data_IF_409463490098
#
_entry.id   IF_409463490098
#
_cell.length_a   1.000
_cell.length_b   1.000
_cell.length_c   1.000
_cell.angle_alpha   90.00
_cell.angle_beta   90.00
_cell.angle_gamma   90.00
#
_symmetry.space_group_name_H-M   'P 1'
#
loop_
_entity.id
_entity.type
_entity.pdbx_description
1 polymer ?
#
# COMPACT_ATOMS: atom_id res chain seq x y z
N UNK A 1 -3.54 -18.47 7.82
CA UNK A 1 -3.30 -18.19 5.88
C UNK A 1 -2.17 -17.51 5.78
N UNK A 2 -1.64 -17.39 4.65
CA UNK A 2 -0.38 -16.60 4.39
C UNK A 2 -1.15 -15.07 3.54
N UNK A 3 -0.01 -14.31 4.11
CA UNK A 3 -0.16 -13.03 2.93
C UNK A 3 1.35 -13.01 2.26
N UNK A 4 1.03 -13.15 1.30
CA UNK A 4 2.29 -12.83 0.12
C UNK A 4 2.45 -11.52 -0.10
N UNK A 5 1.47 -10.68 -0.56
CA UNK A 5 2.27 -9.17 -1.42
C UNK A 5 0.81 -8.23 -0.22
N UNK A 6 1.53 -7.19 0.44
CA UNK A 6 0.69 -6.05 0.36
C UNK A 6 1.67 -4.95 -0.63
N UNK A 7 0.64 -4.17 -2.16
CA UNK A 7 1.50 -3.00 -2.44
C UNK A 7 0.12 -1.97 -2.73
N UNK A 8 0.98 -0.83 -2.61
CA UNK A 8 0.47 0.62 -2.87
C UNK A 8 0.27 0.68 -4.12
N UNK A 9 -0.43 0.42 -5.10
CA UNK A 9 -0.35 0.95 -6.75
C UNK A 9 -0.36 2.61 -6.38
N UNK A 10 0.21 3.23 -6.77
CA UNK A 10 -0.12 4.76 -6.88
C UNK A 10 -0.41 5.28 -8.30
N UNK A 11 -0.82 6.20 -7.69
CA UNK A 11 -1.49 7.66 -9.24
C UNK A 11 -0.47 7.73 -10.07
N UNK A 12 -0.55 8.00 -11.28
CA UNK A 12 0.58 8.08 -12.06
C UNK A 12 0.95 10.09 -11.53
N UNK A 13 0.91 10.37 -10.44
CA UNK A 13 1.33 11.81 -9.90
C UNK A 13 2.60 11.39 -8.48
N UNK A 14 2.48 10.26 -8.50
CA UNK A 14 3.26 9.74 -7.15
C UNK A 14 3.91 8.83 -7.93
N UNK A 15 5.09 8.68 -7.01
CA UNK A 15 6.31 7.49 -6.92
C UNK A 15 6.00 6.90 -5.16
N UNK A 16 5.61 5.51 -5.43
CA UNK A 16 5.73 4.65 -4.01
C UNK A 16 6.86 4.33 -3.21
N UNK A 17 6.88 4.11 -2.04
CA UNK A 17 8.25 3.51 -1.52
C UNK A 17 8.13 2.76 -0.46
N UNK A 18 8.06 1.39 0.04
CA UNK A 18 7.43 0.86 0.75
C UNK A 18 8.31 1.38 2.22
N UNK A 19 8.09 1.54 3.84
CA UNK A 19 8.64 1.80 4.68
C UNK A 19 8.87 1.07 5.13
N UNK A 20 9.96 0.12 5.74
CA UNK A 20 10.34 -1.11 6.69
C UNK A 20 9.89 -0.57 7.99
N UNK A 21 9.51 -1.13 8.83
CA UNK A 21 9.66 -0.54 10.05
C UNK A 21 10.73 -1.37 11.12
N UNK A 22 11.67 -0.69 11.75
CA UNK A 22 13.04 -1.38 12.22
C UNK A 22 13.08 -2.14 13.22
N UNK A 23 11.24 -2.45 13.65
CA UNK A 23 11.43 -2.94 14.62
C UNK A 23 10.75 -4.52 14.82
N UNK A 24 10.63 -5.25 13.72
CA UNK A 24 10.69 -6.77 14.02
C UNK A 24 12.13 -7.37 13.59
N UNK A 25 12.45 -7.71 15.43
CA UNK A 25 13.94 -8.62 14.97
C UNK A 25 14.02 -10.01 14.48
N UNK A 26 12.85 -10.17 14.17
CA UNK A 26 12.37 -10.85 12.92
C UNK A 26 13.36 -10.85 11.24
N UNK A 27 13.64 -12.01 11.33
CA UNK A 27 14.45 -11.88 9.64
C UNK A 27 13.10 -11.44 8.93
N UNK A 28 13.14 -10.99 8.22
CA UNK A 28 12.13 -10.54 7.47
C UNK A 28 11.64 -11.54 6.39
N UNK A 29 10.18 -12.71 7.08
CA UNK A 29 10.10 -13.89 6.77
C UNK A 29 9.18 -13.77 5.50
N UNK A 30 9.43 -13.93 4.56
CA UNK A 30 9.65 -14.52 2.86
C UNK A 30 7.86 -14.71 2.99
N UNK A 31 7.48 -14.89 3.59
CA UNK A 31 5.87 -14.82 3.75
C UNK A 31 5.19 -14.99 5.44
N UNK A 32 4.58 -14.27 5.47
CA UNK A 32 3.82 -13.86 6.53
C UNK A 32 2.78 -14.03 7.06
N UNK A 33 2.77 -14.67 7.92
CA UNK A 33 1.39 -15.60 8.87
C UNK A 33 0.17 -14.75 9.29
N UNK A 34 -0.84 -14.92 8.75
CA UNK A 34 -1.99 -14.20 9.15
C UNK A 34 -2.54 -15.22 10.02
N UNK A 35 -2.75 -14.56 11.70
CA UNK A 35 -3.35 -15.42 12.30
C UNK A 35 -5.25 -14.87 12.49
N UNK A 36 -6.05 -15.36 12.90
CA UNK A 36 -7.54 -14.69 13.02
C UNK A 36 -7.52 -13.11 13.97
N UNK A 37 -7.63 -12.74 13.41
CA UNK A 37 -8.29 -11.23 14.17
C UNK A 37 -6.95 -10.06 14.12
N UNK A 38 -5.51 -10.90 13.48
CA UNK A 38 -4.28 -10.03 13.80
C UNK A 38 -4.19 -8.94 12.96
N UNK A 39 -4.00 -7.90 13.38
CA UNK A 39 -4.46 -6.65 13.10
C UNK A 39 -2.71 -6.17 12.34
N UNK A 40 -2.66 -5.58 11.18
CA UNK A 40 -0.63 -5.10 10.88
C UNK A 40 -1.17 -4.00 10.19
N UNK A 41 0.18 -3.03 10.38
CA UNK A 41 0.33 -1.61 9.66
C UNK A 41 0.97 -1.75 8.65
N UNK A 42 1.04 -1.41 7.35
CA UNK A 42 1.71 -1.16 6.32
C UNK A 42 2.06 0.31 5.98
N UNK A 43 3.11 0.99 5.96
CA UNK A 43 3.37 2.07 5.57
C UNK A 43 4.60 2.46 4.65
N UNK A 44 3.55 3.15 3.81
CA UNK A 44 3.82 3.65 1.99
C UNK A 44 4.15 5.10 2.18
N UNK A 45 5.30 5.30 1.70
CA UNK A 45 5.98 6.92 1.42
C UNK A 45 5.33 7.54 0.08
N UNK A 46 4.42 8.20 -0.24
CA UNK A 46 4.63 8.87 -1.53
C UNK A 46 4.86 10.27 -1.57
N UNK A 47 5.49 9.71 -2.86
CA UNK A 47 6.69 11.19 -3.52
C UNK A 47 5.84 11.79 -4.71
N UNK A 48 5.71 12.80 -4.77
CA UNK A 48 5.52 13.44 -6.41
C UNK A 48 6.40 12.68 -7.44
N UNK A 49 5.51 12.77 -8.65
CA UNK A 49 6.48 12.11 -9.48
C UNK A 49 7.04 13.12 -10.51
N UNK A 50 6.65 14.88 -10.39
CA UNK A 50 7.65 15.60 -11.00
C UNK A 50 8.26 16.61 -10.19
N UNK A 51 9.37 16.43 -10.91
CA UNK A 51 10.26 17.77 -10.28
C UNK A 51 9.76 19.32 -10.28
N UNK A 52 8.45 19.49 -11.06
CA UNK A 52 8.17 20.54 -10.85
C UNK A 52 6.50 20.82 -10.32
N UNK A 53 7.09 20.90 -9.05
CA UNK A 53 6.21 21.59 -7.88
C UNK A 53 5.28 23.02 -8.20
N UNK A 54 4.63 22.75 -9.39
CA UNK A 54 3.21 23.53 -9.96
C UNK A 54 2.30 23.09 -8.94
N UNK A 55 1.89 23.54 -8.42
CA UNK A 55 1.02 23.93 -7.52
C UNK A 55 -0.59 23.03 -8.63
N UNK A 56 -0.30 23.80 -9.86
CA UNK A 56 -1.71 23.62 -10.93
C UNK A 56 -1.69 22.12 -11.46
N UNK A 57 -0.19 21.21 -11.76
CA UNK A 57 -0.27 19.63 -11.65
C UNK A 57 -1.17 18.86 -10.82
N UNK A 58 -0.70 19.36 -9.68
CA UNK A 58 -1.96 18.68 -8.66
C UNK A 58 -3.63 19.43 -8.13
N UNK A 59 -3.77 20.14 -8.83
CA UNK A 59 -5.08 21.13 -8.44
C UNK A 59 -6.33 19.99 -9.39
N UNK A 60 -6.96 19.33 -8.16
CA UNK A 60 -7.81 18.77 -8.79
C UNK A 60 -7.74 17.36 -8.59
N UNK A 61 -6.24 16.84 -8.50
CA UNK A 61 -5.75 15.55 -8.09
C UNK A 61 -6.09 15.38 -6.86
N UNK A 62 -7.38 14.29 -6.81
CA UNK A 62 -7.58 13.50 -4.79
C UNK A 62 -7.11 12.27 -5.33
N UNK A 63 -7.04 11.48 -6.19
CA UNK A 63 -6.14 10.11 -6.23
C UNK A 63 -5.11 10.15 -5.95
N UNK A 64 -4.99 9.36 -4.90
CA UNK A 64 -3.60 8.98 -4.47
C UNK A 64 -2.97 7.74 -4.79
N UNK A 65 -3.60 6.82 -4.98
CA UNK A 65 -3.75 5.13 -5.50
C UNK A 65 -4.34 4.11 -4.91
N UNK A 66 -4.29 3.13 -5.21
CA UNK A 66 -5.20 1.74 -4.41
C UNK A 66 -4.14 1.18 -3.87
N UNK A 67 -4.71 0.12 -2.78
CA UNK A 67 -3.92 -0.96 -2.05
C UNK A 67 -4.37 -2.06 -2.15
N UNK A 68 -3.43 -3.15 -2.88
CA UNK A 68 -3.73 -4.65 -3.11
C UNK A 68 -2.83 -5.55 -2.32
N UNK A 69 -3.85 -6.21 -2.28
CA UNK A 69 -3.52 -7.52 -1.06
C UNK A 69 -3.29 -8.95 -1.89
N UNK A 70 -2.59 -9.44 -1.79
CA UNK A 70 -2.50 -11.09 -2.04
C UNK A 70 -2.64 -12.48 -0.78
N UNK A 71 -3.26 -13.37 -0.79
CA UNK A 71 -2.93 -14.44 -0.04
C UNK A 71 -2.96 -15.55 -0.51
N UNK A 72 -2.52 -16.72 0.66
CA UNK A 72 -2.78 -17.75 0.30
C UNK A 72 -3.88 -18.44 1.67
N UNK A 73 -5.05 -19.60 0.96
CA UNK A 73 -5.33 -20.00 2.27
C UNK A 73 -4.74 -21.37 2.88
N UNK A 74 -4.67 -21.85 3.68
CA UNK A 74 -4.47 -23.37 4.16
C UNK A 74 -4.51 -24.19 3.24
N UNK A 75 -5.71 -23.99 2.48
CA UNK A 75 -5.61 -25.01 1.37
C UNK A 75 -5.22 -24.71 0.01
N UNK A 76 -4.27 -23.75 0.16
CA UNK A 76 -3.61 -23.50 -1.07
C UNK A 76 -4.04 -22.61 -1.78
N UNK A 77 -5.54 -22.09 -1.97
CA UNK A 77 -5.88 -21.49 -2.69
C UNK A 77 -5.68 -19.78 -2.93
N UNK A 78 -5.25 -19.77 -4.07
CA UNK A 78 -5.24 -17.45 -3.68
C UNK A 78 -6.28 -16.43 -3.98
N UNK A 79 -6.23 -15.63 -3.10
CA UNK A 79 -7.20 -14.53 -2.89
C UNK A 79 -6.52 -13.29 -3.17
N UNK A 80 -7.34 -11.92 -3.87
CA UNK A 80 -6.37 -11.10 -4.48
C UNK A 80 -7.81 -9.98 -3.82
N UNK A 81 -7.45 -8.99 -2.73
CA UNK A 81 -8.12 -7.35 -2.74
C UNK A 81 -7.97 -6.42 -3.05
N UNK A 82 -8.35 -5.62 -3.69
CA UNK A 82 -7.89 -4.60 -4.12
C UNK A 82 -9.01 -3.51 -3.82
N UNK A 83 -8.52 -2.43 -2.83
CA UNK A 83 -9.54 -1.20 -2.59
C UNK A 83 -9.55 -0.07 -4.33
N UNK A 84 -10.62 0.48 -3.73
CA UNK A 84 -11.20 1.68 -4.47
C UNK A 84 -9.62 2.66 -4.90
N UNK A 85 -9.43 3.19 -5.74
CA UNK A 85 -8.84 4.65 -5.61
C UNK A 85 -8.61 5.29 -3.88
N UNK A 86 -8.11 5.35 -3.15
CA UNK A 86 -7.68 5.80 -1.94
C UNK A 86 -7.77 7.83 -2.60
N UNK A 87 -8.53 8.66 -2.15
CA UNK A 87 -8.73 10.01 -2.71
C UNK A 87 -7.98 10.76 -0.78
N UNK A 88 -6.92 11.68 -1.25
CA UNK A 88 -6.42 13.14 -0.55
C UNK A 88 -8.04 13.39 -0.55
N UNK A 89 -8.15 14.07 1.57
CA UNK A 89 -9.30 14.61 2.08
C UNK A 89 -8.69 16.25 1.85
N UNK A 90 -9.68 16.77 0.87
CA UNK A 90 -9.73 17.88 0.41
C UNK A 90 -10.47 18.76 1.61
N UNK A 91 -9.83 19.55 2.89
CA UNK A 91 -11.29 20.45 3.35
C UNK A 91 -11.37 21.78 2.82
N UNK A 92 -12.70 22.17 2.59
CA UNK A 92 -12.69 23.23 2.29
C UNK A 92 -13.15 24.46 3.14
#
# INVERSE_FOLDING_TARGET
MVLEKVTMEPSEFYICSEIKIPYSNEKNPEYVYLEPKAIRQYLFCLSPNTTEHSLNHYRGVSSIGKLDMCWRTSMGERGRLQTSPLQRMVYE
#
